data_IF_902401003619
#
_entry.id   IF_902401003619
#
_cell.length_a   1.000
_cell.length_b   1.000
_cell.length_c   1.000
_cell.angle_alpha   90.00
_cell.angle_beta   90.00
_cell.angle_gamma   90.00
#
_symmetry.space_group_name_H-M   'P 1'
#
loop_
_entity.id
_entity.type
_entity.pdbx_description
1 polymer ?
#
# COMPACT_ATOMS: atom_id res chain seq x y z
N UNK A 1 -11.67 -9.74 -63.68
CA UNK A 1 -12.08 -11.14 -63.39
C UNK A 1 -11.47 -10.88 -61.39
N UNK A 2 -12.89 -10.55 -60.92
CA UNK A 2 -12.21 -10.65 -59.27
C UNK A 2 -12.09 -11.34 -58.38
N UNK A 3 -11.14 -11.15 -57.40
CA UNK A 3 -10.80 -11.89 -56.26
C UNK A 3 -10.30 -11.45 -54.99
N UNK A 4 -11.90 -10.68 -54.85
CA UNK A 4 -12.21 -10.15 -53.22
C UNK A 4 -12.08 -11.33 -52.36
N UNK A 5 -11.06 -11.72 -51.71
CA UNK A 5 -11.15 -13.18 -50.60
C UNK A 5 -10.71 -12.38 -49.33
N UNK A 6 -11.60 -12.54 -48.62
CA UNK A 6 -11.49 -13.05 -46.92
C UNK A 6 -10.07 -12.68 -46.15
N UNK A 7 -10.13 -11.34 -45.76
CA UNK A 7 -9.33 -11.12 -44.18
C UNK A 7 -9.74 -10.41 -43.63
N UNK A 8 -10.05 -11.09 -42.11
CA UNK A 8 -10.56 -10.75 -40.64
C UNK A 8 -11.44 -11.25 -39.99
N UNK A 9 -11.59 -12.37 -40.20
CA UNK A 9 -12.05 -13.20 -38.71
C UNK A 9 -11.10 -13.34 -37.87
N UNK A 10 -10.71 -11.99 -37.47
CA UNK A 10 -10.09 -11.89 -35.67
C UNK A 10 -10.71 -12.45 -34.57
N UNK A 11 -10.11 -13.71 -34.21
CA UNK A 11 -10.58 -14.52 -33.18
C UNK A 11 -10.80 -13.75 -32.20
N UNK A 12 -12.44 -13.45 -31.94
CA UNK A 12 -12.86 -13.02 -30.49
C UNK A 12 -12.15 -14.04 -29.40
N UNK A 13 -11.34 -14.73 -29.22
CA UNK A 13 -11.22 -15.32 -27.79
C UNK A 13 -12.00 -15.00 -26.71
N UNK A 14 -12.96 -15.24 -25.95
CA UNK A 14 -13.56 -14.51 -24.90
C UNK A 14 -12.12 -14.46 -23.78
N UNK A 15 -12.08 -13.00 -24.09
CA UNK A 15 -10.50 -12.74 -22.39
C UNK A 15 -10.95 -13.86 -20.82
N UNK A 16 -10.12 -14.47 -20.25
CA UNK A 16 -10.00 -14.55 -19.33
C UNK A 16 -10.81 -14.24 -18.66
N UNK A 17 -11.65 -14.17 -17.45
CA UNK A 17 -12.38 -14.38 -16.15
C UNK A 17 -11.52 -12.73 -15.43
N UNK A 18 -10.11 -13.12 -15.65
CA UNK A 18 -9.40 -11.76 -14.83
C UNK A 18 -9.39 -10.90 -15.74
N UNK A 19 -8.80 -11.23 -17.37
CA UNK A 19 -9.47 -10.07 -18.51
C UNK A 19 -10.42 -9.47 -18.62
N UNK A 20 -11.63 -9.61 -18.14
CA UNK A 20 -12.74 -9.20 -18.56
C UNK A 20 -12.97 -8.13 -16.89
N UNK A 21 -12.42 -8.67 -16.22
CA UNK A 21 -12.57 -8.15 -14.44
C UNK A 21 -11.58 -6.66 -14.75
N UNK A 22 -10.57 -6.86 -15.16
CA UNK A 22 -9.62 -5.69 -15.24
C UNK A 22 -9.92 -4.73 -16.29
N UNK A 23 -10.77 -4.96 -17.25
CA UNK A 23 -11.14 -4.48 -18.78
C UNK A 23 -12.21 -3.30 -17.71
N UNK A 24 -13.34 -3.48 -17.18
CA UNK A 24 -14.45 -3.62 -16.60
C UNK A 24 -13.88 -2.33 -15.28
N UNK A 25 -12.83 -2.07 -14.84
CA UNK A 25 -11.84 -1.24 -13.80
C UNK A 25 -11.35 -0.41 -14.25
N UNK A 26 -11.18 -0.48 -15.83
CA UNK A 26 -10.29 0.71 -17.04
C UNK A 26 -11.04 1.45 -17.25
N UNK A 27 -11.94 1.63 -16.88
CA UNK A 27 -12.84 2.84 -17.21
C UNK A 27 -12.58 3.66 -15.86
N UNK A 28 -12.21 5.24 -16.11
CA UNK A 28 -12.05 5.79 -14.88
C UNK A 28 -13.55 6.46 -14.20
N UNK A 29 -14.42 6.48 -15.65
CA UNK A 29 -15.74 6.89 -15.02
C UNK A 29 -16.44 5.82 -13.83
N UNK A 30 -16.47 4.32 -14.10
CA UNK A 30 -16.82 3.62 -13.49
C UNK A 30 -15.94 3.50 -12.09
N UNK A 31 -14.79 3.27 -11.93
CA UNK A 31 -13.84 3.35 -11.14
C UNK A 31 -14.43 4.74 -10.00
N UNK A 32 -14.65 5.47 -10.37
CA UNK A 32 -14.78 6.73 -9.72
C UNK A 32 -16.20 7.19 -8.93
N UNK A 33 -16.99 6.40 -9.67
CA UNK A 33 -18.33 5.76 -9.11
C UNK A 33 -18.14 5.01 -7.70
N UNK A 34 -17.60 3.89 -8.21
CA UNK A 34 -17.45 2.67 -6.63
C UNK A 34 -16.17 3.42 -6.04
N UNK A 35 -15.34 4.13 -6.44
CA UNK A 35 -14.70 4.85 -5.41
C UNK A 35 -15.55 5.65 -3.96
N UNK A 36 -16.09 6.65 -5.27
CA UNK A 36 -17.39 7.05 -4.22
C UNK A 36 -17.99 7.10 -3.05
N UNK A 37 -18.66 6.10 -3.71
CA UNK A 37 -19.40 4.96 -2.84
C UNK A 37 -18.34 4.09 -1.45
N UNK A 38 -17.56 3.23 -1.51
CA UNK A 38 -16.42 2.90 -1.25
C UNK A 38 -15.86 4.02 0.23
N UNK A 39 -15.29 4.82 -0.43
CA UNK A 39 -14.71 5.53 0.37
C UNK A 39 -15.12 6.08 1.63
N UNK A 40 -16.13 6.53 2.04
CA UNK A 40 -17.15 6.89 3.15
C UNK A 40 -16.73 5.72 4.32
N UNK A 41 -17.66 4.40 3.70
CA UNK A 41 -18.12 3.28 4.31
C UNK A 41 -16.72 2.98 5.16
N UNK A 42 -15.70 2.40 3.84
CA UNK A 42 -13.99 1.91 4.57
C UNK A 42 -13.34 2.92 5.54
N UNK A 43 -13.72 4.15 5.22
CA UNK A 43 -13.11 5.15 6.23
C UNK A 43 -13.87 4.86 7.66
N UNK A 44 -14.94 5.59 7.95
CA UNK A 44 -15.95 5.06 8.71
C UNK A 44 -15.65 3.85 9.64
N UNK A 45 -15.67 2.90 9.08
CA UNK A 45 -15.77 1.63 9.58
C UNK A 45 -14.27 1.42 9.96
N UNK A 46 -13.56 1.88 9.24
CA UNK A 46 -11.60 1.56 9.24
C UNK A 46 -11.38 2.73 10.96
N UNK A 47 -12.04 3.54 10.85
CA UNK A 47 -11.84 4.63 11.93
C UNK A 47 -12.33 3.71 13.26
N UNK A 48 -13.92 3.29 13.12
CA UNK A 48 -14.38 2.68 14.38
C UNK A 48 -14.07 1.40 15.05
N UNK A 49 -13.62 0.43 14.34
CA UNK A 49 -12.59 -0.81 14.27
C UNK A 49 -11.92 -0.39 15.13
N UNK A 50 -10.81 0.56 14.43
CA UNK A 50 -9.22 0.80 15.07
C UNK A 50 -9.35 1.69 16.43
N UNK A 51 -10.45 2.74 16.48
CA UNK A 51 -10.79 3.24 17.96
C UNK A 51 -10.71 2.15 18.67
N UNK A 52 -11.60 1.23 18.34
CA UNK A 52 -12.08 0.12 19.59
C UNK A 52 -11.20 -0.79 20.15
N UNK A 53 -10.26 -1.51 18.54
CA UNK A 53 -9.07 -2.28 18.74
C UNK A 53 -7.90 -1.80 19.96
N UNK A 54 -7.81 -0.20 19.84
CA UNK A 54 -7.04 0.13 20.07
C UNK A 54 -7.55 0.74 21.99
N UNK A 55 -8.35 1.49 21.94
CA UNK A 55 -8.99 1.55 23.40
C UNK A 55 -8.66 0.08 24.10
N UNK A 56 -9.26 -0.90 23.31
CA UNK A 56 -9.15 -2.36 24.17
C UNK A 56 -7.70 -2.96 24.50
N UNK A 57 -6.59 -2.43 23.45
CA UNK A 57 -5.38 -3.27 23.21
C UNK A 57 -4.97 -1.85 24.48
N UNK A 58 -5.03 -0.79 24.20
CA UNK A 58 -3.79 0.24 25.25
C UNK A 58 -4.56 0.40 26.48
N UNK A 59 -5.88 0.08 27.10
CA UNK A 59 -6.53 0.29 28.09
C UNK A 59 -7.05 -1.03 28.89
N UNK A 60 -7.43 -2.19 28.06
CA UNK A 60 -8.20 -3.60 28.12
C UNK A 60 -7.33 -4.55 28.15
N UNK A 61 -6.05 -4.62 27.52
CA UNK A 61 -5.36 -5.58 27.31
C UNK A 61 -4.76 -5.87 28.49
N UNK A 62 -4.80 -7.42 29.21
CA UNK A 62 -3.71 -8.05 30.19
C UNK A 62 -1.77 -7.02 29.72
N UNK A 63 -1.31 -7.41 31.09
CA UNK A 63 0.29 -6.97 31.02
C UNK A 63 0.57 -8.27 30.65
N UNK A 64 1.51 -7.99 29.47
CA UNK A 64 2.53 -9.64 29.45
C UNK A 64 3.67 -9.46 30.65
N UNK A 65 3.93 -10.65 30.55
CA UNK A 65 4.79 -11.51 31.62
C UNK A 65 6.19 -10.86 31.46
N UNK A 66 6.85 -10.79 30.57
CA UNK A 66 8.51 -10.50 30.44
C UNK A 66 8.29 -9.30 29.63
N UNK A 67 7.19 -8.65 29.19
CA UNK A 67 7.40 -6.93 28.60
C UNK A 67 6.36 -6.11 29.18
N UNK A 68 5.68 -6.58 29.99
CA UNK A 68 4.55 -5.62 31.04
C UNK A 68 3.99 -5.29 30.49
N UNK A 69 3.23 -3.47 30.68
CA UNK A 69 2.70 -2.47 29.58
C UNK A 69 3.02 -2.37 28.03
N UNK A 70 4.69 -2.63 28.11
CA UNK A 70 4.69 -2.17 26.76
C UNK A 70 4.47 -2.76 25.72
N UNK A 71 4.24 -4.23 25.99
CA UNK A 71 3.56 -5.42 25.05
C UNK A 71 2.19 -4.52 24.11
N UNK A 72 1.49 -3.61 24.88
CA UNK A 72 0.34 -2.50 23.79
C UNK A 72 0.80 -2.06 23.18
N UNK A 73 1.63 -1.64 23.16
CA UNK A 73 2.12 -1.18 21.86
C UNK A 73 2.48 -1.82 20.21
N UNK A 74 2.24 -3.30 20.29
CA UNK A 74 1.75 -4.04 19.45
C UNK A 74 0.84 -3.60 18.46
N UNK A 75 -0.35 -3.29 19.60
CA UNK A 75 -1.43 -2.70 19.07
C UNK A 75 -1.43 -2.01 17.51
N UNK A 76 -0.40 -0.93 17.75
CA UNK A 76 -0.68 0.09 17.03
C UNK A 76 0.91 -0.01 15.82
N UNK A 77 2.22 -0.93 16.62
CA UNK A 77 3.24 -1.25 15.45
C UNK A 77 3.20 -2.51 14.90
N UNK A 78 2.34 -3.28 14.98
CA UNK A 78 2.72 -4.73 14.27
C UNK A 78 1.27 -4.00 13.06
N UNK A 79 0.35 -3.53 13.00
CA UNK A 79 -0.82 -3.37 11.93
C UNK A 79 -0.05 -2.38 11.15
N UNK A 80 0.75 -1.32 11.75
CA UNK A 80 1.98 -0.84 10.82
C UNK A 80 2.89 -1.32 10.13
N UNK A 81 3.43 -1.84 10.82
CA UNK A 81 4.82 -2.79 10.03
C UNK A 81 3.82 -3.62 8.97
N UNK A 82 2.65 -4.46 8.92
CA UNK A 82 2.35 -4.51 8.20
C UNK A 82 1.72 -3.86 6.96
N UNK A 83 1.38 -2.86 7.47
CA UNK A 83 0.75 -1.91 6.08
C UNK A 83 1.88 -1.01 5.68
N UNK A 84 2.93 -1.30 6.16
CA UNK A 84 4.45 -0.34 5.53
C UNK A 84 4.35 -1.46 4.42
N UNK A 85 4.83 -2.38 4.73
CA UNK A 85 5.26 -3.61 3.59
C UNK A 85 4.29 -3.71 2.80
N UNK A 86 2.52 -4.01 3.00
CA UNK A 86 1.51 -4.16 2.21
C UNK A 86 1.68 -3.09 1.39
N UNK A 87 1.50 -2.05 1.71
CA UNK A 87 1.30 -1.35 0.59
C UNK A 87 2.54 -0.65 -0.63
N UNK A 88 3.61 -1.34 0.12
CA UNK A 88 4.68 -1.72 -0.95
C UNK A 88 4.28 -2.59 -1.94
N UNK A 89 4.04 -3.63 -1.31
CA UNK A 89 3.64 -4.83 -2.12
C UNK A 89 2.17 -4.50 -3.19
N UNK A 90 1.47 -3.24 -2.78
CA UNK A 90 0.87 -3.24 -3.49
C UNK A 90 0.97 -1.68 -4.63
N UNK A 91 2.37 -1.23 -4.41
CA UNK A 91 2.94 -0.41 -5.42
C UNK A 91 3.60 -1.56 -6.69
N UNK A 92 4.00 -2.62 -5.94
CA UNK A 92 4.76 -3.16 -6.93
C UNK A 92 4.01 -4.17 -7.93
N UNK A 93 2.47 -4.45 -7.08
CA UNK A 93 1.03 -5.08 -8.10
C UNK A 93 0.67 -4.57 -9.02
N UNK A 94 0.90 -2.97 -8.58
CA UNK A 94 0.23 -1.95 -9.36
C UNK A 94 0.54 -1.36 -10.49
N UNK A 95 2.66 -1.98 -10.19
CA UNK A 95 3.07 -1.58 -11.38
C UNK A 95 3.73 -2.44 -12.27
N UNK A 96 3.47 -3.67 -11.75
CA UNK A 96 3.56 -5.01 -12.50
C UNK A 96 2.07 -5.07 -13.68
N UNK A 97 1.33 -4.24 -12.78
CA UNK A 97 0.25 -4.58 -14.04
C UNK A 97 0.40 -3.34 -15.11
N UNK A 98 0.97 -2.10 -14.58
CA UNK A 98 1.14 -1.30 -15.62
C UNK A 98 2.31 -1.58 -16.77
N UNK A 99 2.76 -2.10 -16.20
CA UNK A 99 4.23 -2.78 -17.15
C UNK A 99 3.66 -4.06 -18.08
N UNK A 100 3.13 -5.19 -17.82
CA UNK A 100 2.73 -5.85 -18.14
C UNK A 100 1.39 -5.82 -19.36
N UNK A 101 0.38 -5.60 -18.19
CA UNK A 101 -1.44 -5.05 -19.25
C UNK A 101 -1.29 -3.92 -19.58
N UNK A 102 -0.46 -2.84 -19.07
CA UNK A 102 -0.21 -1.27 -19.49
C UNK A 102 -2.01 -0.49 -19.20
N UNK A 103 -2.38 -1.32 -17.59
CA UNK A 103 -3.73 -0.82 -17.36
C UNK A 103 -3.40 0.85 -16.83
N UNK A 104 -4.60 1.20 -17.11
CA UNK A 104 -4.74 3.12 -17.60
C UNK A 104 -4.66 3.44 -15.56
N UNK A 105 -5.81 2.82 -14.69
CA UNK A 105 -5.26 2.85 -13.47
C UNK A 105 -4.08 2.71 -12.56
N UNK A 106 -3.11 1.74 -12.75
CA UNK A 106 -2.49 0.75 -12.30
C UNK A 106 -1.25 2.11 -11.92
N UNK A 107 -0.48 3.15 -12.72
CA UNK A 107 0.26 3.84 -11.97
C UNK A 107 -0.60 4.63 -11.17
N UNK A 108 -2.08 5.45 -11.42
CA UNK A 108 -2.27 6.17 -10.46
C UNK A 108 -2.86 5.21 -9.02
N UNK A 109 -3.02 4.16 -9.14
CA UNK A 109 -2.78 3.41 -8.27
C UNK A 109 -1.64 3.32 -7.42
N UNK A 110 -0.05 3.09 -7.96
CA UNK A 110 0.75 2.90 -7.43
C UNK A 110 0.99 4.64 -6.50
N UNK A 111 0.81 5.23 -7.64
CA UNK A 111 1.30 6.63 -6.74
C UNK A 111 0.13 6.70 -5.07
N UNK A 112 -1.05 6.25 -5.58
CA UNK A 112 -1.69 6.58 -4.56
C UNK A 112 -1.65 5.99 -3.05
N UNK A 113 -1.17 4.43 -3.66
CA UNK A 113 -0.56 3.97 -2.22
C UNK A 113 0.73 4.08 -1.55
N UNK A 114 1.75 5.35 -2.21
CA UNK A 114 2.73 5.45 -1.76
C UNK A 114 2.75 5.93 -0.31
N UNK A 115 2.04 7.34 -0.07
CA UNK A 115 2.53 8.20 0.91
C UNK A 115 1.30 7.55 2.13
N UNK A 116 0.44 6.96 1.70
CA UNK A 116 -0.41 5.83 3.34
C UNK A 116 0.31 4.81 3.84
N UNK A 117 1.68 4.07 2.54
CA UNK A 117 2.74 3.24 2.67
C UNK A 117 3.66 4.04 3.41
N UNK A 118 4.13 5.10 3.38
CA UNK A 118 5.10 5.83 3.91
C UNK A 118 4.93 6.55 5.21
N UNK A 119 3.41 6.72 5.10
CA UNK A 119 2.65 6.87 6.33
C UNK A 119 3.25 5.62 7.74
N UNK A 120 2.54 4.76 7.24
CA UNK A 120 2.76 3.26 8.49
C UNK A 120 4.06 2.97 8.21
N UNK A 121 5.16 3.12 7.03
CA UNK A 121 6.35 2.70 7.43
C UNK A 121 7.07 3.84 8.57
N UNK A 122 6.72 5.24 8.46
CA UNK A 122 7.02 5.63 9.74
C UNK A 122 6.72 5.58 10.74
N UNK A 123 5.16 5.89 11.11
CA UNK A 123 4.45 5.09 12.17
C UNK A 123 5.33 3.80 13.36
N UNK A 124 5.66 2.78 12.08
CA UNK A 124 5.94 1.76 12.58
C UNK A 124 7.44 1.80 12.73
N UNK A 125 8.60 2.55 12.35
CA UNK A 125 9.43 3.43 12.85
C UNK A 125 9.42 3.66 14.40
N UNK A 126 8.81 4.86 14.24
CA UNK A 126 8.42 5.38 15.39
C UNK A 126 8.38 4.71 16.28
N UNK A 127 7.15 3.81 16.39
CA UNK A 127 6.90 3.11 17.56
C UNK A 127 7.25 1.87 18.03
N UNK A 128 8.20 1.22 17.12
CA UNK A 128 9.32 0.43 17.18
C UNK A 128 10.54 0.94 17.99
N UNK A 129 10.78 2.27 17.73
CA UNK A 129 11.75 2.87 18.39
C UNK A 129 11.02 3.32 20.31
N UNK A 130 10.17 3.34 20.19
CA UNK A 130 9.66 3.67 21.60
C UNK A 130 9.48 2.34 22.14
N UNK A 131 9.07 1.16 21.54
CA UNK A 131 9.28 -0.32 21.85
C UNK A 131 10.23 -0.50 22.11
N UNK A 132 11.30 -0.32 21.41
CA UNK A 132 12.89 -0.83 22.19
C UNK A 132 13.70 -0.35 23.36
N UNK A 133 13.07 0.97 23.37
CA UNK A 133 13.88 1.66 24.58
C UNK A 133 13.39 0.75 25.99
N UNK A 134 12.03 0.19 27.02
CA UNK A 134 12.01 -0.23 27.77
C UNK A 134 12.29 -1.89 27.18
N UNK A 135 12.64 -2.55 26.07
CA UNK A 135 12.30 -4.00 25.56
C UNK A 135 13.96 -3.84 25.89
N UNK A 136 14.69 -3.08 24.81
CA UNK A 136 16.35 -3.89 24.82
C UNK A 136 17.72 -2.39 25.51
N UNK A 137 16.36 -2.08 26.03
CA UNK A 137 17.48 -0.41 26.85
C UNK A 137 17.69 0.51 25.64
N UNK A 138 17.76 0.63 24.27
CA UNK A 138 18.33 1.77 23.45
C UNK A 138 17.32 2.04 22.35
N UNK A 139 16.94 2.82 22.19
CA UNK A 139 16.05 3.33 21.08
C UNK A 139 15.95 2.81 19.69
N UNK A 140 17.45 2.38 18.93
CA UNK A 140 17.79 2.21 17.93
C UNK A 140 18.76 0.78 17.73
N UNK A 141 18.90 0.04 17.38
CA UNK A 141 19.92 -1.30 17.22
C UNK A 141 19.79 -1.25 15.54
N UNK A 142 21.24 -1.35 15.17
CA UNK A 142 21.63 -1.53 13.67
C UNK A 142 21.15 -3.31 13.39
N UNK A 143 20.21 -3.65 13.64
CA UNK A 143 19.80 -5.06 13.15
C UNK A 143 19.02 -4.92 11.90
N UNK A 144 19.54 -6.37 11.49
CA UNK A 144 18.60 -6.40 9.94
C UNK A 144 17.33 -5.84 9.49
N UNK A 145 16.12 -6.00 10.37
CA UNK A 145 15.05 -5.69 10.69
C UNK A 145 14.68 -4.34 10.60
N UNK A 146 15.29 -3.20 11.98
CA UNK A 146 15.31 -2.07 11.86
C UNK A 146 15.64 -1.48 10.64
N UNK A 147 17.00 -1.88 9.92
CA UNK A 147 17.79 -1.23 8.76
C UNK A 147 16.97 -1.34 7.69
N UNK A 148 16.39 -2.39 7.38
CA UNK A 148 15.76 -3.21 6.33
C UNK A 148 14.44 -1.79 6.32
N UNK A 149 13.56 -2.58 7.75
CA UNK A 149 12.35 -0.95 7.60
C UNK A 149 12.69 0.20 7.01
N UNK A 150 13.82 0.88 8.01
CA UNK A 150 14.04 2.11 7.35
C UNK A 150 14.71 2.47 5.87
N UNK A 151 15.26 1.54 5.28
CA UNK A 151 15.46 1.30 3.82
C UNK A 151 14.10 1.62 3.08
N UNK A 152 12.91 0.97 3.70
CA UNK A 152 11.72 0.89 3.15
C UNK A 152 10.97 2.24 3.14
N UNK A 153 11.13 2.81 4.39
CA UNK A 153 10.56 4.23 4.13
C UNK A 153 11.50 5.34 3.35
N UNK A 154 12.53 4.99 2.97
CA UNK A 154 13.75 5.60 2.28
C UNK A 154 12.88 5.52 0.52
N UNK A 155 12.66 4.10 0.26
CA UNK A 155 12.33 3.61 -0.75
C UNK A 155 10.95 4.46 -1.14
N UNK A 156 10.29 4.19 -0.29
CA UNK A 156 8.91 5.21 -0.65
C UNK A 156 9.11 6.93 -0.60
N UNK A 157 9.92 7.14 0.07
CA UNK A 157 10.00 8.41 -0.35
C UNK A 157 10.80 8.61 -1.69
N UNK A 158 11.66 8.15 -1.68
CA UNK A 158 12.78 8.06 -3.52
C UNK A 158 11.36 7.41 -4.51
N UNK A 159 10.11 6.89 -4.21
CA UNK A 159 9.05 6.51 -5.05
C UNK A 159 8.87 7.72 -5.53
N UNK A 160 7.87 8.63 -4.28
CA UNK A 160 7.00 9.41 -4.09
C UNK A 160 7.89 10.48 -5.20
N UNK A 161 8.79 10.94 -5.05
CA UNK A 161 9.43 11.29 -5.54
C UNK A 161 9.87 11.76 -7.34
N UNK A 162 9.95 10.42 -7.36
CA UNK A 162 9.97 10.13 -8.65
C UNK A 162 9.15 10.06 -9.55
N UNK A 163 8.16 9.52 -8.47
CA UNK A 163 6.17 9.35 -10.07
C UNK A 163 5.79 10.64 -9.45
N UNK A 164 6.35 12.08 -8.98
CA UNK A 164 5.83 13.28 -9.18
C UNK A 164 6.34 13.91 -10.35
N UNK A 165 8.02 13.94 -10.08
CA UNK A 165 8.29 14.44 -11.18
C UNK A 165 7.87 13.83 -12.76
N UNK A 166 8.16 12.83 -12.93
CA UNK A 166 7.21 12.23 -13.90
C UNK A 166 5.61 12.38 -14.28
N UNK A 167 5.08 12.79 -13.12
CA UNK A 167 4.27 13.33 -13.80
C UNK A 167 3.93 15.16 -13.91
N UNK A 168 4.55 15.70 -13.54
CA UNK A 168 5.32 17.03 -14.11
C UNK A 168 5.40 16.57 -15.47
N UNK A 169 6.41 16.45 -16.16
CA UNK A 169 6.39 15.70 -17.15
C UNK A 169 5.19 15.40 -17.74
N UNK A 170 4.12 15.35 -17.57
CA UNK A 170 3.04 14.55 -18.10
C UNK A 170 2.44 13.54 -18.37
N UNK A 171 3.75 12.54 -17.49
CA UNK A 171 3.45 11.19 -17.81
C UNK A 171 3.00 10.72 -16.11
N UNK A 172 1.69 10.49 -16.60
CA UNK A 172 0.61 10.30 -15.37
C UNK A 172 1.43 8.32 -15.13
N UNK A 173 1.86 7.49 -16.15
CA UNK A 173 2.15 6.37 -16.17
C UNK A 173 3.67 6.43 -16.62
N UNK A 174 4.87 6.08 -15.19
CA UNK A 174 6.34 6.25 -15.51
C UNK A 174 6.74 5.13 -15.05
N UNK A 175 6.96 4.50 -16.92
CA UNK A 175 8.20 2.47 -16.69
C UNK A 175 9.13 3.16 -15.78
N UNK A 176 9.69 4.24 -15.40
CA UNK A 176 10.69 4.21 -14.30
C UNK A 176 10.33 3.92 -12.93
N UNK A 177 9.31 4.86 -12.33
CA UNK A 177 8.83 4.83 -11.69
C UNK A 177 8.38 3.27 -11.33
N UNK A 178 7.48 2.67 -12.58
CA UNK A 178 6.73 1.05 -12.09
C UNK A 178 8.01 0.41 -11.87
N UNK A 179 9.39 0.18 -12.41
CA UNK A 179 10.66 -0.84 -12.50
C UNK A 179 11.04 -0.60 -11.16
N UNK A 180 10.94 1.33 -10.21
CA UNK A 180 11.29 0.80 -9.40
C UNK A 180 10.71 0.56 -8.04
N UNK A 181 9.25 0.74 -8.18
CA UNK A 181 8.21 -0.09 -7.00
C UNK A 181 8.34 -1.45 -7.19
N UNK A 182 8.73 -1.97 -8.55
CA UNK A 182 8.92 -3.61 -8.52
C UNK A 182 10.71 -4.16 -7.84
N UNK A 183 11.66 -3.28 -8.30
CA UNK A 183 12.63 -3.72 -7.52
C UNK A 183 12.68 -3.45 -6.01
N UNK A 184 12.24 -2.57 -5.77
CA UNK A 184 12.20 -1.80 -4.31
C UNK A 184 11.20 -3.61 -3.50
N UNK A 185 10.52 -4.51 -3.83
CA UNK A 185 9.72 -5.19 -3.43
C UNK A 185 10.76 -5.69 -2.87
N UNK A 186 11.69 -6.35 -3.11
CA UNK A 186 12.86 -7.10 -2.97
C UNK A 186 13.79 -7.23 -1.70
N UNK A 187 12.95 -6.24 -0.89
CA UNK A 187 13.27 -5.41 0.30
C UNK A 187 12.68 -6.21 1.45
N UNK A 188 11.09 -6.53 0.80
CA UNK A 188 10.03 -7.15 1.60
C UNK A 188 10.64 -8.60 2.37
N UNK A 189 10.97 -9.16 1.63
CA UNK A 189 11.39 -10.37 1.96
C UNK A 189 12.65 -10.35 2.98
N UNK A 190 13.27 -9.32 3.37
CA UNK A 190 14.89 -8.81 3.43
C UNK A 190 14.18 -8.42 5.13
N UNK A 191 12.94 -7.61 4.67
CA UNK A 191 12.33 -7.42 6.35
C UNK A 191 12.01 -8.32 7.13
N UNK A 192 11.18 -9.21 6.72
CA UNK A 192 10.32 -10.88 6.93
C UNK A 192 11.25 -11.62 7.28
N UNK A 193 12.84 -12.02 6.96
CA UNK A 193 13.29 -12.93 6.65
C UNK A 193 14.31 -12.46 7.92
N UNK A 194 14.96 -11.45 7.82
CA UNK A 194 15.76 -10.94 8.93
C UNK A 194 16.13 -11.39 10.21
N UNK A 195 15.34 -11.52 10.77
CA UNK A 195 15.58 -11.82 12.50
C UNK A 195 16.07 -13.69 12.19
N UNK A 196 15.57 -14.18 11.22
CA UNK A 196 16.34 -15.97 11.08
C UNK A 196 17.11 -15.68 10.01
N UNK A 197 17.73 -14.99 9.30
CA UNK A 197 19.22 -14.59 8.82
C UNK A 197 20.47 -13.92 9.64
N UNK A 198 20.11 -12.82 10.37
CA UNK A 198 20.66 -12.40 10.68
C UNK A 198 20.41 -12.60 12.49
N UNK A 199 21.50 -12.44 13.67
CA UNK A 199 21.02 -11.92 15.03
C UNK A 199 20.49 -10.92 15.27
N UNK A 200 19.28 -10.49 15.76
CA UNK A 200 18.51 -9.89 16.19
C UNK A 200 17.78 -9.77 17.23
N UNK A 201 17.47 -8.46 17.87
CA UNK A 201 16.77 -8.65 19.28
C UNK A 201 15.21 -8.77 19.12
N UNK A 202 15.14 -9.19 17.67
CA UNK A 202 13.63 -9.31 17.41
C UNK A 202 12.88 -10.72 17.85
N UNK A 203 11.81 -10.67 18.23
CA UNK A 203 11.28 -11.90 18.69
C UNK A 203 11.09 -12.51 16.95
N UNK A 204 10.70 -14.23 16.51
CA UNK A 204 10.59 -14.30 15.75
C UNK A 204 9.21 -13.90 15.55
N UNK A 205 8.42 -14.52 14.15
CA UNK A 205 6.94 -13.84 14.28
C UNK A 205 5.88 -15.03 14.76
N UNK A 206 5.49 -14.69 15.61
CA UNK A 206 4.47 -15.26 15.97
C UNK A 206 3.51 -15.31 15.96
N UNK A 207 3.10 -15.06 14.31
CA UNK A 207 1.91 -15.63 13.30
C UNK A 207 2.56 -15.91 12.37
N UNK A 208 2.23 -17.25 11.73
CA UNK A 208 2.52 -17.85 10.60
C UNK A 208 1.57 -18.47 10.20
N UNK A 209 1.77 -19.11 8.91
CA UNK A 209 0.16 -19.70 7.90
C UNK A 209 0.07 -20.94 8.93
N UNK A 210 -1.66 -20.64 9.91
CA UNK A 210 -2.05 -21.89 10.19
C UNK A 210 -1.57 -21.82 11.63
N UNK A 211 -0.53 -20.97 12.39
CA UNK A 211 -0.34 -21.63 13.79
C UNK A 211 -0.07 -20.12 14.40
N UNK A 212 -1.00 -19.90 15.37
CA UNK A 212 -0.23 -18.33 16.54
C UNK A 212 0.16 -18.73 17.16
N UNK A 213 1.34 -18.22 17.85
CA UNK A 213 2.13 -18.24 19.66
C UNK A 213 1.29 -17.37 20.51
N UNK A 214 0.36 -16.49 19.44
CA UNK A 214 0.36 -15.62 20.28
C UNK A 214 -1.36 -15.33 21.26
N UNK A 215 -1.31 -15.63 22.85
CA UNK A 215 -2.52 -15.94 23.58
C UNK A 215 -3.68 -14.76 23.05
N UNK A 216 -4.61 -15.61 22.81
CA UNK A 216 -5.94 -15.32 22.25
C UNK A 216 -6.31 -13.66 22.57
N UNK A 217 -6.34 -13.33 23.35
CA UNK A 217 -6.55 -11.78 24.45
C UNK A 217 -5.27 -11.03 23.63
N UNK A 218 -4.64 -11.00 23.05
CA UNK A 218 -3.75 -10.09 22.30
C UNK A 218 -4.22 -10.12 20.42
N UNK A 219 -4.43 -11.78 20.72
CA UNK A 219 -4.42 -11.98 19.38
C UNK A 219 -5.89 -11.47 17.88
N UNK A 220 -6.92 -11.20 18.93
CA UNK A 220 -8.00 -10.84 18.47
C UNK A 220 -8.32 -9.54 18.44
N UNK A 221 -7.39 -8.62 19.08
CA UNK A 221 -7.42 -7.14 19.86
C UNK A 221 -6.28 -6.81 18.53
N UNK A 222 -5.11 -7.67 18.19
CA UNK A 222 -4.26 -7.25 16.86
C UNK A 222 -4.40 -7.74 15.48
N UNK A 223 -5.66 -8.44 15.24
CA UNK A 223 -6.70 -8.59 13.97
C UNK A 223 -7.49 -7.75 14.17
N UNK A 224 -8.03 -6.90 14.52
CA UNK A 224 -9.01 -6.10 14.85
C UNK A 224 -8.54 -4.97 14.26
N UNK A 225 -7.13 -4.12 15.10
CA UNK A 225 -6.53 -3.11 14.88
C UNK A 225 -5.98 -2.86 13.44
N UNK A 226 -5.37 -4.40 13.01
CA UNK A 226 -5.17 -4.51 11.87
C UNK A 226 -6.29 -4.38 10.53
N UNK A 227 -6.85 -4.84 10.88
CA UNK A 227 -8.35 -4.91 10.08
C UNK A 227 -8.70 -3.39 9.84
N UNK A 228 -9.03 -3.25 11.13
CA UNK A 228 -9.24 -1.29 10.83
C UNK A 228 -8.42 -0.37 10.28
N UNK A 229 -6.94 -0.86 10.43
CA UNK A 229 -6.10 0.39 9.95
C UNK A 229 -6.03 -0.34 8.41
N UNK A 230 -6.42 -1.09 7.71
CA UNK A 230 -6.49 -1.66 6.46
C UNK A 230 -7.53 -1.41 5.60
N UNK A 231 -8.81 -1.26 6.66
CA UNK A 231 -9.41 -0.34 5.72
C UNK A 231 -9.38 1.12 5.97
N UNK A 232 -9.05 1.86 6.55
CA UNK A 232 -8.24 3.36 6.79
C UNK A 232 -7.46 3.09 5.60
N UNK A 233 -6.67 2.51 5.41
CA UNK A 233 -5.74 2.66 4.14
C UNK A 233 -6.21 2.34 3.14
N UNK A 234 -6.95 1.59 2.76
CA UNK A 234 -8.01 1.02 1.27
C UNK A 234 -8.66 2.56 0.86
N UNK A 235 -8.96 3.20 2.19
CA UNK A 235 -9.94 4.31 2.06
C UNK A 235 -9.11 5.44 2.04
N UNK A 236 -8.04 5.84 2.24
CA UNK A 236 -6.85 6.61 1.92
C UNK A 236 -6.94 6.48 0.34
N UNK A 237 -6.35 5.19 0.01
CA UNK A 237 -5.86 4.83 -1.48
C UNK A 237 -7.09 5.58 -2.34
N UNK A 238 -8.19 4.92 -1.93
CA UNK A 238 -9.19 5.48 -2.87
C UNK A 238 -9.75 7.10 -2.52
N UNK A 239 -9.10 7.60 -1.35
CA UNK A 239 -9.52 9.18 -1.82
C UNK A 239 -8.53 9.97 -2.50
N UNK A 240 -7.06 9.53 -2.82
CA UNK A 240 -5.86 9.80 -3.48
C UNK A 240 -6.25 9.64 -4.87
N UNK A 241 -6.73 8.24 -5.28
CA UNK A 241 -6.55 7.64 -6.30
C UNK A 241 -7.35 9.00 -7.01
N UNK A 242 -9.17 9.38 -6.04
CA UNK A 242 -9.46 10.00 -6.86
C UNK A 242 -9.24 11.66 -6.98
N UNK A 243 -8.49 12.05 -5.98
CA UNK A 243 -7.45 13.51 -6.03
C UNK A 243 -6.65 13.31 -7.45
N UNK A 244 -5.89 12.69 -7.68
CA UNK A 244 -5.09 12.72 -8.76
C UNK A 244 -5.83 12.26 -9.99
N UNK A 245 -6.86 11.31 -10.32
CA UNK A 245 -7.37 12.06 -11.02
C UNK A 245 -8.39 12.83 -11.49
N UNK A 246 -8.97 13.14 -10.60
CA UNK A 246 -9.43 14.99 -10.90
C UNK A 246 -8.34 15.89 -11.37
N UNK A 247 -7.01 15.76 -11.15
CA UNK A 247 -6.40 16.67 -11.11
C UNK A 247 -5.66 16.39 -12.51
N UNK A 248 -5.54 15.25 -13.04
CA UNK A 248 -5.23 15.17 -14.70
C UNK A 248 -6.59 15.32 -15.49
N UNK A 249 -7.59 15.76 -15.31
CA UNK A 249 -8.41 15.57 -15.97
C UNK A 249 -8.66 16.75 -15.88
N UNK A 250 -8.10 17.75 -15.16
CA UNK A 250 -7.89 19.31 -15.23
C UNK A 250 -7.06 19.89 -15.44
N UNK A 251 -6.03 19.15 -15.51
CA UNK A 251 -4.75 19.74 -16.40
C UNK A 251 -4.86 19.30 -18.02
N UNK A 252 -5.98 18.41 -18.42
CA UNK A 252 -5.79 17.82 -19.38
C UNK A 252 -7.03 19.13 -20.05
N UNK A 253 -7.95 19.43 -19.07
CA UNK A 253 -9.06 20.50 -19.80
C UNK A 253 -8.18 22.06 -20.05
N UNK A 254 -7.45 22.13 -18.98
CA UNK A 254 -6.70 23.95 -19.48
C UNK A 254 -5.53 23.44 -20.62
N UNK A 255 -5.00 22.32 -20.70
CA UNK A 255 -4.14 22.33 -22.45
C UNK A 255 -4.78 22.64 -22.94
N UNK A 256 -6.25 21.88 -23.61
CA UNK A 256 -7.16 21.74 -24.92
C UNK A 256 -7.51 23.31 -24.89
N UNK A 257 -8.50 23.91 -23.51
CA UNK A 257 -8.60 25.48 -23.69
C UNK A 257 -6.99 26.30 -24.22
N UNK A 258 -5.95 26.05 -23.43
CA UNK A 258 -5.07 26.96 -24.31
C UNK A 258 -4.62 26.60 -25.39
N UNK A 259 -4.51 25.48 -25.84
CA UNK A 259 -4.66 25.13 -27.50
C UNK A 259 -5.61 25.63 -28.05
N UNK A 260 -6.58 25.30 -28.22
CA UNK A 260 -7.66 26.47 -28.57
C UNK A 260 -7.59 27.86 -28.74
N UNK A 261 -7.58 28.54 -27.53
CA UNK A 261 -6.76 30.02 -27.39
C UNK A 261 -5.78 30.53 -28.88
N UNK A 262 -4.69 29.57 -28.48
CA UNK A 262 -3.78 29.95 -29.79
C UNK A 262 -4.34 29.47 -31.18
N UNK A 263 -4.67 28.68 -31.71
CA UNK A 263 -5.39 29.06 -32.73
C UNK A 263 -6.35 29.92 -33.11
N UNK A 264 -7.15 30.64 -32.36
CA UNK A 264 -8.12 31.50 -32.42
C UNK A 264 -7.10 33.04 -32.98
#
# INVERSE_FOLDING_TARGET
MALRGTAAQAYNCPGSPLESFMHALANPARFLRLAKLLTGPLLLAGIIISVAALLWGLLGAPAEQLQGETVRILFIHVPAAWLGMGGWMAIAAASLTELVWRHPLAGIAARAAALPGAWFAALCLATGSLWGRPAWGAWWVWDGRLTSMLVLFFLYCAYIALADAAARDGQANSRVAAIFGLVGAVNIPIIHYSVLWWNSLHQPPSITLGKSAMAPEFLWGLLAATLGFSLIFAGLVLVRMRSLLAHSQAEARLRRRAMEAADA
#
